data_IF_673937151998
#
_entry.id   IF_673937151998
#
_cell.length_a   1.000
_cell.length_b   1.000
_cell.length_c   1.000
_cell.angle_alpha   90.00
_cell.angle_beta   90.00
_cell.angle_gamma   90.00
#
_symmetry.space_group_name_H-M   'P 1'
#
loop_
_entity.id
_entity.type
_entity.pdbx_description
1 polymer ?
#
# COMPACT_ATOMS: atom_id res chain seq x y z
N UNK A 1 -7.48 -10.43 7.15
CA UNK A 1 -7.00 -10.48 5.96
C UNK A 1 -8.33 -10.49 5.07
N UNK A 2 -8.43 -9.52 4.78
CA UNK A 2 -9.14 -8.26 3.87
C UNK A 2 -9.06 -9.27 1.96
N UNK A 3 -10.26 -9.70 1.90
CA UNK A 3 -10.50 -10.32 0.01
C UNK A 3 -10.29 -8.76 -0.57
N UNK A 4 -9.74 -8.28 -1.54
CA UNK A 4 -10.33 -7.65 -2.61
C UNK A 4 -12.15 -8.12 -3.09
N UNK A 5 -12.94 -6.61 -3.33
CA UNK A 5 -13.63 -6.26 -4.15
C UNK A 5 -14.05 -7.03 -5.53
N UNK A 6 -14.50 -7.81 -6.05
CA UNK A 6 -15.04 -7.95 -7.39
C UNK A 6 -15.31 -6.13 -7.84
N UNK A 7 -14.43 -6.19 -9.29
CA UNK A 7 -14.04 -5.11 -10.23
C UNK A 7 -15.27 -3.95 -10.27
N UNK A 8 -16.74 -4.39 -9.96
CA UNK A 8 -17.45 -3.76 -10.19
C UNK A 8 -18.11 -1.95 -9.82
N UNK A 9 -17.53 -1.96 -8.70
CA UNK A 9 -18.33 0.00 -8.09
C UNK A 9 -16.63 0.65 -7.82
N UNK A 10 -15.85 1.00 -8.99
CA UNK A 10 -15.08 1.93 -8.37
C UNK A 10 -15.83 3.47 -8.48
N UNK A 11 -15.60 4.67 -7.07
CA UNK A 11 -16.68 5.65 -7.55
C UNK A 11 -15.82 5.90 -8.60
N UNK A 12 -16.63 7.27 -8.77
CA UNK A 12 -15.91 8.75 -9.50
C UNK A 12 -14.81 9.20 -8.48
N UNK A 13 -13.42 9.65 -9.26
CA UNK A 13 -12.90 10.31 -8.27
C UNK A 13 -12.65 11.55 -7.42
N UNK A 14 -12.88 12.05 -7.03
CA UNK A 14 -13.11 13.71 -6.39
C UNK A 14 -12.12 14.38 -7.01
N UNK A 15 -12.49 15.48 -8.27
CA UNK A 15 -11.89 16.81 -8.51
C UNK A 15 -11.23 17.21 -8.13
N UNK A 16 -10.40 18.63 -8.55
CA UNK A 16 -9.75 19.75 -7.69
C UNK A 16 -9.09 19.26 -6.47
N UNK A 17 -8.95 20.57 -5.99
CA UNK A 17 -8.09 20.20 -4.53
C UNK A 17 -8.58 19.32 -3.60
N UNK A 18 -7.97 18.09 -3.27
CA UNK A 18 -8.05 17.00 -2.00
C UNK A 18 -7.70 17.40 -1.27
N UNK A 19 -8.56 17.39 0.01
CA UNK A 19 -8.65 17.47 1.20
C UNK A 19 -8.94 16.37 2.13
N UNK A 20 -8.74 15.92 3.41
CA UNK A 20 -9.47 15.10 4.14
C UNK A 20 -10.30 16.62 5.15
N UNK A 21 -11.01 15.88 5.67
CA UNK A 21 -11.54 16.05 6.78
C UNK A 21 -11.62 15.65 8.05
N UNK A 22 -12.28 16.13 9.21
CA UNK A 22 -12.30 16.11 10.59
C UNK A 22 -13.37 14.54 10.24
N UNK A 23 -14.32 14.86 9.69
CA UNK A 23 -15.31 13.82 9.78
C UNK A 23 -15.21 12.66 8.66
N UNK A 24 -13.95 13.05 8.11
CA UNK A 24 -13.29 11.68 7.18
C UNK A 24 -12.80 10.59 8.44
N UNK A 25 -12.22 11.43 8.99
CA UNK A 25 -12.04 10.24 10.02
C UNK A 25 -12.89 9.96 11.28
N UNK A 26 -13.62 10.59 11.63
CA UNK A 26 -14.52 10.19 12.27
C UNK A 26 -15.71 9.16 12.15
N UNK A 27 -15.95 9.08 10.35
CA UNK A 27 -16.87 8.25 9.87
C UNK A 27 -16.06 6.60 9.78
N UNK A 28 -14.05 6.60 10.27
CA UNK A 28 -14.01 5.29 10.68
C UNK A 28 -13.72 5.02 12.47
N UNK A 29 -14.21 5.70 12.89
CA UNK A 29 -14.33 5.04 14.35
C UNK A 29 -14.90 3.86 14.60
N UNK A 30 -14.35 2.93 15.70
CA UNK A 30 -14.68 1.74 15.99
C UNK A 30 -16.57 1.78 16.32
N UNK A 31 -16.79 3.07 17.57
CA UNK A 31 -18.58 2.66 17.56
C UNK A 31 -19.53 3.12 16.54
N UNK A 32 -18.91 3.83 15.21
CA UNK A 32 -19.79 3.90 14.19
C UNK A 32 -19.80 2.58 12.94
N UNK A 33 -18.18 2.35 12.54
CA UNK A 33 -17.73 1.42 12.19
C UNK A 33 -19.05 0.58 11.55
N UNK A 34 -19.69 -0.18 11.99
CA UNK A 34 -21.23 -0.47 11.23
C UNK A 34 -22.21 0.07 11.11
N UNK A 35 -22.15 1.51 11.53
CA UNK A 35 -23.74 2.26 10.87
C UNK A 35 -23.57 2.33 9.63
N UNK A 36 -24.54 2.27 9.05
CA UNK A 36 -24.95 2.71 7.93
C UNK A 36 -25.17 4.21 7.31
N UNK A 37 -25.44 4.90 8.70
CA UNK A 37 -25.92 6.34 8.74
C UNK A 37 -24.53 7.13 7.73
N UNK A 38 -23.05 6.32 8.04
CA UNK A 38 -21.72 6.85 7.55
C UNK A 38 -21.55 6.51 6.33
N UNK A 39 -22.03 5.93 5.87
CA UNK A 39 -22.18 5.17 4.23
C UNK A 39 -21.68 6.60 3.56
N UNK A 40 -22.58 7.27 3.15
CA UNK A 40 -22.25 8.70 2.46
C UNK A 40 -20.60 8.92 2.85
N UNK A 41 -20.58 9.68 3.51
CA UNK A 41 -19.68 10.29 4.63
C UNK A 41 -17.75 9.34 4.12
N UNK A 42 -18.05 8.19 4.18
CA UNK A 42 -17.32 7.15 4.02
C UNK A 42 -17.29 7.25 2.06
N UNK A 43 -18.30 7.51 1.40
CA UNK A 43 -18.13 7.28 0.14
C UNK A 43 -17.30 8.68 -0.26
N UNK A 44 -17.60 9.88 -0.40
CA UNK A 44 -16.80 10.94 0.00
C UNK A 44 -15.16 10.71 0.16
N UNK A 45 -14.81 9.79 1.55
CA UNK A 45 -13.28 10.12 1.71
C UNK A 45 -13.13 8.93 0.53
N UNK A 46 -13.70 7.56 -0.15
CA UNK A 46 -13.50 7.17 -1.10
C UNK A 46 -13.07 7.59 -1.96
N UNK A 47 -14.13 8.24 -2.48
CA UNK A 47 -13.72 9.27 -3.61
C UNK A 47 -12.46 10.39 -3.61
N UNK A 48 -12.26 10.79 -2.42
CA UNK A 48 -10.82 11.79 -1.95
C UNK A 48 -9.93 11.09 -2.27
N UNK A 49 -9.90 9.72 -1.91
CA UNK A 49 -8.84 8.62 -2.21
C UNK A 49 -8.59 8.29 -3.35
N UNK A 50 -10.11 7.57 -4.31
CA UNK A 50 -9.60 7.36 -5.03
C UNK A 50 -8.93 8.31 -6.35
N UNK A 51 -9.30 9.35 -6.20
CA UNK A 51 -8.73 10.96 -6.55
C UNK A 51 -7.04 10.89 -6.26
N UNK A 52 -6.43 10.56 -4.82
CA UNK A 52 -4.79 10.69 -4.71
C UNK A 52 -4.20 9.45 -5.42
N UNK A 53 -5.24 8.26 -5.66
CA UNK A 53 -4.44 6.93 -6.46
C UNK A 53 -4.60 7.22 -7.66
N UNK A 54 -5.54 8.13 -8.39
CA UNK A 54 -4.98 8.22 -9.74
C UNK A 54 -4.34 9.16 -9.91
N UNK A 55 -4.07 10.47 -9.17
CA UNK A 55 -3.10 11.23 -9.55
C UNK A 55 -1.82 10.20 -9.36
N UNK A 56 -1.34 9.64 -8.45
CA UNK A 56 -0.14 9.45 -7.88
C UNK A 56 0.01 7.45 -9.36
N UNK A 57 -1.29 7.13 -9.99
CA UNK A 57 -0.65 6.74 -11.38
C UNK A 57 -0.44 7.70 -12.52
N UNK A 58 -1.07 8.72 -12.52
CA UNK A 58 -0.86 9.32 -13.99
C UNK A 58 0.65 9.95 -13.76
N UNK A 59 0.84 10.55 -12.45
CA UNK A 59 2.56 10.96 -12.26
C UNK A 59 3.74 9.60 -12.53
N UNK A 60 3.09 8.60 -12.43
CA UNK A 60 4.09 7.84 -12.39
C UNK A 60 3.64 6.94 -14.25
N UNK A 61 3.10 7.12 -14.86
CA UNK A 61 3.36 7.07 -16.43
C UNK A 61 4.23 7.43 -17.07
N UNK A 62 4.49 8.64 -17.15
CA UNK A 62 5.87 9.47 -17.20
C UNK A 62 7.20 9.23 -15.73
N UNK A 63 7.31 8.14 -15.54
CA UNK A 63 8.77 7.30 -15.89
C UNK A 63 8.14 5.59 -16.29
N UNK A 64 7.51 5.45 -17.01
CA UNK A 64 7.21 4.30 -17.40
C UNK A 64 6.79 2.72 -16.48
N UNK A 65 6.20 3.03 -15.45
CA UNK A 65 5.93 2.51 -14.33
C UNK A 65 4.32 2.45 -14.74
N UNK A 66 3.57 1.44 -15.15
CA UNK A 66 2.49 1.13 -15.18
C UNK A 66 1.78 0.89 -14.36
N UNK A 67 0.52 1.27 -13.49
CA UNK A 67 0.07 1.19 -12.37
C UNK A 67 -1.55 2.01 -12.87
N UNK A 68 -2.06 0.75 -11.81
CA UNK A 68 -3.67 1.10 -12.06
C UNK A 68 -4.27 1.33 -10.22
N UNK A 69 -5.20 2.54 -10.41
CA UNK A 69 -5.50 2.43 -9.02
C UNK A 69 -6.80 1.59 -8.51
N UNK A 70 -7.21 1.38 -7.29
CA UNK A 70 -8.50 1.16 -6.99
C UNK A 70 -8.75 1.50 -5.33
N UNK A 71 -10.33 1.44 -4.93
CA UNK A 71 -9.99 1.47 -3.82
C UNK A 71 -11.22 -0.04 -2.86
N UNK A 72 -10.57 0.58 -1.48
CA UNK A 72 -12.00 -0.55 -0.80
C UNK A 72 -13.31 -0.08 -0.89
N UNK A 73 -14.26 -1.44 -0.05
CA UNK A 73 -15.45 -0.80 0.62
C UNK A 73 -14.94 0.35 1.35
N UNK A 74 -16.30 0.85 1.13
CA UNK A 74 -16.90 2.20 2.25
C UNK A 74 -18.11 1.80 3.12
N UNK A 75 -18.72 0.84 2.59
CA UNK A 75 -20.10 0.61 3.83
C UNK A 75 -19.83 -0.75 4.34
N UNK A 76 -20.66 -1.34 5.31
CA UNK A 76 -20.22 -2.58 6.04
C UNK A 76 -20.79 -3.48 5.07
N UNK A 77 -20.33 -4.74 4.28
CA UNK A 77 -20.25 -5.75 3.74
C UNK A 77 -19.17 -7.07 4.33
N UNK A 78 -20.08 -8.30 4.24
CA UNK A 78 -19.32 -9.67 4.45
C UNK A 78 -18.03 -9.49 4.74
N UNK A 79 -17.39 -9.31 3.40
CA UNK A 79 -15.77 -9.33 3.03
C UNK A 79 -15.28 -8.26 4.34
N UNK A 80 -15.37 -7.13 4.67
CA UNK A 80 -14.77 -6.28 5.73
C UNK A 80 -15.21 -6.61 7.28
N UNK A 81 -15.92 -8.08 7.34
CA UNK A 81 -16.56 -8.19 8.49
C UNK A 81 -17.89 -7.29 9.66
N UNK A 82 -18.55 -7.01 8.20
CA UNK A 82 -19.58 -5.92 8.64
C UNK A 82 -18.88 -4.63 9.46
N UNK A 83 -17.75 -3.67 8.95
CA UNK A 83 -17.54 -3.03 9.69
C UNK A 83 -16.01 -2.08 8.61
N UNK A 84 -16.46 -0.78 9.07
CA UNK A 84 -15.57 0.08 7.96
C UNK A 84 -14.42 1.49 9.13
N UNK A 85 -13.29 0.63 9.40
CA UNK A 85 -12.25 1.06 10.39
C UNK A 85 -11.53 1.96 9.16
N UNK A 86 -11.10 1.35 8.20
CA UNK A 86 -9.82 2.09 7.29
C UNK A 86 -10.59 1.89 6.07
N UNK A 87 -10.64 3.22 5.55
CA UNK A 87 -10.40 3.12 3.75
C UNK A 87 -9.25 3.09 3.08
N UNK A 88 -9.18 2.83 1.87
CA UNK A 88 -7.85 2.78 1.19
C UNK A 88 -7.80 3.33 -0.26
N UNK A 89 -6.77 3.75 -1.12
CA UNK A 89 -6.46 3.40 -2.01
C UNK A 89 -4.96 2.57 -1.94
N UNK A 90 -5.38 1.69 -3.24
CA UNK A 90 -4.19 0.57 -3.72
C UNK A 90 -3.76 1.20 -5.42
N UNK A 91 -2.72 0.94 -5.34
CA UNK A 91 -1.91 1.40 -6.62
C UNK A 91 -1.29 0.67 -7.19
N UNK A 92 -1.76 -0.33 -8.12
CA UNK A 92 -1.32 -2.22 -7.98
C UNK A 92 -0.84 -2.10 -10.07
N UNK A 93 -0.22 -2.94 -9.91
CA UNK A 93 0.70 -2.88 -11.02
C UNK A 93 -0.59 -2.98 -12.65
N UNK A 94 -0.36 -2.37 -13.23
CA UNK A 94 -1.27 -2.47 -14.38
C UNK A 94 -2.01 -3.72 -14.94
N UNK A 95 -2.82 -3.35 -15.90
CA UNK A 95 -3.43 -5.20 -16.26
C UNK A 95 -2.50 -5.27 -17.56
N UNK A 96 -1.53 -4.61 -18.06
CA UNK A 96 -0.62 -5.02 -19.24
C UNK A 96 0.46 -5.24 -18.17
N UNK A 97 1.22 -5.03 -16.86
CA UNK A 97 1.93 -5.84 -16.13
C UNK A 97 1.24 -7.36 -16.05
N UNK A 98 0.44 -7.16 -15.77
CA UNK A 98 -0.61 -8.31 -14.60
C UNK A 98 -0.50 -9.47 -16.40
N UNK A 99 -0.60 -9.15 -17.53
CA UNK A 99 -0.41 -9.65 -18.61
C UNK A 99 0.77 -10.28 -18.76
N UNK A 100 1.75 -10.01 -18.58
CA UNK A 100 3.51 -9.96 -18.65
C UNK A 100 3.61 -11.15 -17.47
N UNK A 101 3.54 -10.71 -16.06
CA UNK A 101 3.98 -11.61 -15.19
C UNK A 101 2.54 -12.90 -15.68
N UNK A 102 1.35 -13.02 -16.16
CA UNK A 102 0.79 -13.93 -17.05
C UNK A 102 1.87 -15.05 -17.59
N UNK A 103 2.44 -14.41 -18.35
CA UNK A 103 3.02 -15.43 -19.36
C UNK A 103 4.06 -15.76 -18.58
N UNK A 104 5.02 -15.38 -17.67
CA UNK A 104 6.49 -15.89 -16.92
C UNK A 104 6.00 -17.02 -16.05
N UNK A 105 4.64 -16.72 -14.97
CA UNK A 105 4.22 -17.61 -14.02
C UNK A 105 3.09 -19.06 -14.38
N UNK A 106 2.37 -18.75 -16.03
CA UNK A 106 1.77 -19.58 -16.52
C UNK A 106 0.59 -19.67 -15.87
N UNK A 107 -0.67 -19.92 -16.74
CA UNK A 107 -1.86 -19.72 -16.54
C UNK A 107 -2.23 -20.48 -14.90
N UNK A 108 -2.10 -21.62 -14.09
CA UNK A 108 -2.66 -21.81 -13.09
C UNK A 108 -2.19 -21.09 -11.81
N UNK A 109 -1.04 -20.14 -11.85
CA UNK A 109 -0.52 -19.57 -10.69
C UNK A 109 -0.75 -17.86 -11.10
N UNK A 110 -1.33 -17.48 -12.15
CA UNK A 110 -1.61 -16.51 -12.47
C UNK A 110 -3.13 -16.30 -11.94
N UNK A 111 -4.19 -17.35 -11.81
CA UNK A 111 -5.32 -17.33 -11.68
C UNK A 111 -6.07 -16.26 -10.95
N UNK A 112 -5.19 -15.72 -10.26
CA UNK A 112 -5.51 -14.57 -8.94
C UNK A 112 -4.78 -13.15 -8.73
N UNK A 113 -4.06 -12.67 -10.17
CA UNK A 113 -3.55 -11.52 -10.22
C UNK A 113 -4.65 -10.36 -10.74
N UNK A 114 -5.57 -10.52 -10.69
CA UNK A 114 -6.63 -9.69 -10.36
C UNK A 114 -6.64 -9.11 -9.30
N UNK A 115 -6.64 -9.55 -8.04
CA UNK A 115 -7.37 -9.16 -6.82
C UNK A 115 -5.59 -8.12 -6.53
N UNK A 116 -5.91 -7.37 -6.25
CA UNK A 116 -4.82 -5.72 -5.25
C UNK A 116 -3.55 -7.06 -4.33
N UNK A 117 -4.60 -7.40 -3.54
CA UNK A 117 -3.61 -8.00 -2.46
C UNK A 117 -2.81 -8.76 -3.09
N UNK A 118 -2.72 -9.76 -3.74
CA UNK A 118 -1.84 -10.60 -4.61
C UNK A 118 -0.74 -10.23 -5.54
N UNK A 119 -0.72 -8.83 -5.37
CA UNK A 119 0.59 -7.96 -6.01
C UNK A 119 1.36 -7.11 -5.04
N UNK A 120 2.38 -6.80 -5.24
CA UNK A 120 3.06 -5.79 -4.21
C UNK A 120 2.14 -4.65 -5.02
N UNK A 121 1.77 -3.64 -3.84
CA UNK A 121 1.20 -2.72 -3.79
C UNK A 121 0.98 -1.43 -3.39
N UNK A 122 1.01 -0.20 -3.58
CA UNK A 122 1.31 1.20 -2.98
C UNK A 122 -0.05 1.24 -2.13
N UNK A 123 -0.41 1.75 -1.37
CA UNK A 123 -1.05 2.10 -0.41
C UNK A 123 -1.26 3.59 0.69
N UNK A 124 -2.31 3.93 0.15
CA UNK A 124 -2.88 5.20 0.91
C UNK A 124 -3.88 5.10 1.76
N UNK A 125 -4.20 5.37 3.07
CA UNK A 125 -5.13 4.90 3.69
C UNK A 125 -5.49 5.42 5.17
N UNK A 126 -6.50 5.86 5.24
CA UNK A 126 -7.40 6.64 6.26
C UNK A 126 -8.18 5.73 7.53
N UNK A 127 -7.84 5.91 8.99
CA UNK A 127 -8.01 5.33 9.54
C UNK A 127 -8.55 6.36 10.75
N UNK A 128 -9.75 6.29 11.54
CA UNK A 128 -9.86 6.78 12.32
C UNK A 128 -9.15 7.70 13.42
N UNK A 129 -8.09 7.26 13.63
CA UNK A 129 -6.75 7.51 14.77
C UNK A 129 -5.44 7.91 14.10
N UNK A 130 -5.55 7.50 12.63
CA UNK A 130 -4.06 7.63 11.23
C UNK A 130 -4.18 7.79 10.38
N UNK A 131 -3.56 8.20 9.81
CA UNK A 131 -3.07 8.29 8.17
C UNK A 131 -1.59 7.32 7.91
N UNK A 132 -1.73 6.61 6.76
CA UNK A 132 -0.57 5.92 6.53
C UNK A 132 -0.65 6.07 5.33
N UNK A 133 0.72 5.83 4.35
CA UNK A 133 1.34 5.42 3.26
C UNK A 133 1.98 4.43 3.42
N UNK A 134 2.10 3.76 2.53
CA UNK A 134 3.10 1.90 3.00
C UNK A 134 3.30 1.69 1.14
N UNK A 135 4.47 0.30 1.09
CA UNK A 135 4.05 -0.44 -0.04
C UNK A 135 3.92 -1.67 0.92
N UNK A 136 3.31 -2.38 0.43
CA UNK A 136 3.18 -4.09 0.75
C UNK A 136 3.23 -4.92 0.16
N UNK A 137 3.31 -6.38 0.51
CA UNK A 137 3.85 -7.27 -0.46
C UNK A 137 2.65 -8.71 0.44
N UNK A 138 1.58 -8.85 0.49
CA UNK A 138 1.16 -9.82 1.08
C UNK A 138 1.59 -11.50 0.94
N UNK A 139 1.60 -12.14 1.85
CA UNK A 139 1.97 -13.75 1.34
C UNK A 139 1.17 -14.47 0.54
N UNK A 140 -0.09 -13.57 -0.47
CA UNK A 140 -0.40 -14.17 -1.59
C UNK A 140 0.34 -13.90 -2.49
N UNK A 141 0.47 -12.75 -2.58
CA UNK A 141 1.75 -11.97 -3.72
C UNK A 141 3.27 -12.51 -3.72
N UNK A 142 3.11 -13.98 -3.39
CA UNK A 142 4.20 -14.77 -3.31
C UNK A 142 5.36 -14.51 -4.71
N UNK A 143 5.23 -14.16 -5.89
CA UNK A 143 6.17 -14.23 -6.62
C UNK A 143 7.04 -12.83 -6.06
N UNK A 144 6.30 -11.78 -5.73
CA UNK A 144 6.62 -10.70 -5.51
C UNK A 144 8.11 -10.52 -4.55
N UNK A 145 7.30 -11.40 -3.13
CA UNK A 145 7.68 -11.94 -2.49
C UNK A 145 9.52 -12.28 -2.74
N UNK A 146 9.21 -13.99 -3.57
CA UNK A 146 10.17 -14.37 -4.09
C UNK A 146 11.08 -13.99 -5.16
N UNK A 147 11.03 -13.16 -5.88
CA UNK A 147 11.52 -12.37 -6.28
C UNK A 147 12.39 -11.02 -5.73
N UNK A 148 11.85 -10.50 -4.75
CA UNK A 148 12.30 -9.85 -3.55
C UNK A 148 13.65 -10.75 -2.62
N UNK A 149 13.36 -11.66 -2.62
CA UNK A 149 14.16 -12.77 -1.75
C UNK A 149 15.13 -13.24 -2.13
N UNK A 150 15.12 -13.79 -3.69
CA UNK A 150 16.04 -13.86 -4.51
C UNK A 150 16.94 -12.58 -4.92
N UNK A 151 16.44 -11.79 -5.24
CA UNK A 151 16.83 -10.33 -5.15
C UNK A 151 18.20 -10.20 -4.48
N UNK A 152 17.72 -10.37 -3.32
CA UNK A 152 18.98 -10.10 -2.11
C UNK A 152 19.68 -10.91 -1.98
N UNK A 153 19.35 -11.82 -2.52
CA UNK A 153 20.47 -13.48 -2.28
C UNK A 153 21.72 -13.13 -3.09
N UNK A 154 20.67 -12.34 -4.53
CA UNK A 154 22.32 -12.39 -5.55
C UNK A 154 22.73 -11.35 -5.32
N UNK A 155 22.10 -10.06 -5.34
CA UNK A 155 23.15 -9.13 -5.50
C UNK A 155 23.65 -8.28 -3.77
N UNK A 156 23.13 -9.42 -3.09
CA UNK A 156 23.36 -8.75 -1.21
C UNK A 156 22.32 -7.93 -0.58
N UNK A 157 22.55 -7.56 0.42
CA UNK A 157 21.70 -6.40 1.52
C UNK A 157 21.85 -5.34 1.16
N UNK A 158 22.94 -4.97 0.57
CA UNK A 158 23.59 -3.55 0.57
C UNK A 158 22.70 -2.50 -0.50
N UNK A 159 22.26 -3.52 -1.72
CA UNK A 159 21.29 -2.37 -2.22
C UNK A 159 20.30 -1.96 -1.97
N UNK A 160 19.12 -3.00 -1.39
CA UNK A 160 18.02 -2.82 -0.38
C UNK A 160 18.22 -1.72 0.66
N UNK A 161 19.58 -1.98 1.36
CA UNK A 161 20.21 -1.35 2.48
C UNK A 161 20.14 0.59 2.22
N UNK A 162 20.78 0.62 1.29
CA UNK A 162 20.81 1.60 0.13
C UNK A 162 19.27 2.13 0.23
N UNK A 163 18.43 1.64 -0.39
CA UNK A 163 16.96 2.07 -0.62
C UNK A 163 16.15 2.41 0.64
N UNK A 164 16.51 1.41 1.53
CA UNK A 164 15.36 1.72 2.81
C UNK A 164 16.45 2.93 3.52
N UNK A 165 17.15 3.05 3.14
CA UNK A 165 17.78 4.32 4.46
C UNK A 165 17.53 5.83 3.70
N UNK A 166 17.56 5.43 2.25
CA UNK A 166 16.64 6.66 2.16
C UNK A 166 15.18 7.22 2.11
N UNK A 167 14.57 6.15 2.68
CA UNK A 167 13.06 6.51 3.38
C UNK A 167 13.16 6.70 4.78
N UNK A 168 14.26 7.51 5.69
CA UNK A 168 13.78 7.61 6.42
C UNK A 168 11.88 8.48 6.85
N UNK A 169 11.85 7.85 8.49
CA UNK A 169 10.56 8.17 8.98
C UNK A 169 9.25 6.72 8.46
N UNK A 170 10.01 6.30 7.58
CA UNK A 170 9.42 4.39 7.09
C UNK A 170 9.85 3.36 8.33
N UNK A 171 8.88 2.77 7.78
CA UNK A 171 9.29 1.20 8.80
C UNK A 171 8.76 -0.26 7.94
N UNK A 172 9.85 -0.93 7.77
CA UNK A 172 9.99 -2.53 7.37
C UNK A 172 9.61 -3.21 8.73
N UNK A 173 8.32 -3.97 8.24
CA UNK A 173 7.72 -4.61 9.06
C UNK A 173 7.23 -6.07 8.73
N UNK A 174 6.89 -7.23 9.51
CA UNK A 174 6.93 -8.37 9.00
C UNK A 174 5.59 -9.01 9.87
N UNK A 175 4.50 -9.28 9.27
CA UNK A 175 3.34 -9.94 10.05
C UNK A 175 3.06 -10.38 11.28
N UNK A 176 3.81 -11.59 11.19
CA UNK A 176 3.77 -12.17 12.65
C UNK A 176 5.19 -11.93 13.13
N UNK A 177 6.01 -10.81 13.26
CA UNK A 177 6.87 -10.43 13.80
C UNK A 177 7.25 -9.30 14.51
N UNK A 178 7.40 -9.33 16.17
CA UNK A 178 7.96 -8.25 16.82
C UNK A 178 9.39 -7.40 16.13
N UNK A 179 9.73 -7.70 15.04
CA UNK A 179 10.96 -6.39 15.18
C UNK A 179 10.81 -5.49 14.72
N UNK A 180 12.01 -4.54 15.02
CA UNK A 180 11.65 -2.94 14.29
C UNK A 180 12.73 -2.98 13.87
N UNK A 181 12.32 -2.88 12.03
CA UNK A 181 13.50 -1.92 10.90
C UNK A 181 12.98 -0.54 10.49
N UNK A 182 13.40 -0.27 11.18
CA UNK A 182 13.43 1.68 11.31
C UNK A 182 14.44 1.99 10.07
N UNK A 183 13.72 2.15 8.96
CA UNK A 183 14.16 2.60 7.48
C UNK A 183 14.85 4.02 8.30
N UNK A 184 16.19 4.55 7.73
CA UNK A 184 16.94 5.62 7.67
C UNK A 184 18.19 5.36 8.48
N UNK A 185 18.33 4.30 9.40
CA UNK A 185 19.07 3.66 10.34
C UNK A 185 19.68 2.03 10.25
N UNK A 186 19.21 1.49 8.96
CA UNK A 186 19.50 -0.19 8.88
C UNK A 186 20.88 -0.42 8.39
N UNK A 187 21.40 -1.18 9.18
CA UNK A 187 22.78 -1.87 8.59
C UNK A 187 22.66 -3.13 7.74
N UNK A 188 23.37 -3.74 6.73
CA UNK A 188 23.49 -4.63 5.76
C UNK A 188 23.24 -5.94 6.80
N UNK A 189 23.00 -5.86 7.97
CA UNK A 189 23.28 -7.17 8.91
C UNK A 189 21.97 -7.42 9.15
N UNK A 190 21.05 -6.34 9.68
CA UNK A 190 19.80 -6.00 10.08
C UNK A 190 18.76 -6.12 8.57
N UNK A 191 19.27 -6.30 7.65
CA UNK A 191 18.64 -7.28 6.13
C UNK A 191 18.94 -8.69 6.24
N UNK A 192 20.17 -9.17 7.04
CA UNK A 192 19.81 -10.22 6.41
C UNK A 192 19.16 -10.86 7.61
N UNK A 193 19.28 -10.32 8.93
CA UNK A 193 18.15 -10.77 9.77
C UNK A 193 17.19 -10.79 9.65
N UNK A 194 16.36 -9.61 8.92
CA UNK A 194 15.10 -9.65 8.27
C UNK A 194 14.56 -10.78 7.40
N UNK A 195 15.40 -11.45 5.87
CA UNK A 195 15.59 -12.00 5.53
C UNK A 195 15.79 -13.24 5.91
N UNK A 196 16.15 -13.34 7.19
CA UNK A 196 16.29 -15.10 7.58
C UNK A 196 14.91 -15.03 8.37
N UNK A 197 14.25 -13.89 8.97
CA UNK A 197 12.75 -14.74 8.99
C UNK A 197 11.40 -14.16 7.82
N UNK A 198 12.11 -13.99 6.54
CA UNK A 198 11.21 -13.74 5.67
C UNK A 198 11.04 -14.90 4.98
N UNK A 199 9.78 -15.48 4.56
CA UNK A 199 9.35 -16.74 3.58
C UNK A 199 8.06 -16.07 3.23
N UNK A 200 8.62 -16.40 1.32
CA UNK A 200 8.05 -15.97 0.59
C UNK A 200 6.71 -16.95 0.31
N UNK A 201 4.93 -16.28 0.51
CA UNK A 201 4.22 -17.21 0.34
C UNK A 201 3.22 -16.95 1.85
N UNK A 202 4.53 -16.95 2.79
CA UNK A 202 4.06 -17.27 4.31
C UNK A 202 3.54 -15.90 5.16
N UNK A 203 4.88 -15.09 4.39
CA UNK A 203 5.24 -14.06 5.50
C UNK A 203 4.53 -12.79 4.55
N UNK A 204 3.65 -11.90 5.26
CA UNK A 204 3.53 -10.43 4.49
C UNK A 204 4.37 -9.48 5.16
N UNK A 205 4.45 -8.71 3.92
CA UNK A 205 5.90 -7.63 4.66
C UNK A 205 5.26 -6.15 4.50
N UNK A 206 5.18 -5.21 4.98
CA UNK A 206 5.14 -3.65 4.61
C UNK A 206 5.94 -3.08 5.20
N UNK A 207 6.43 -1.68 4.50
CA UNK A 207 6.97 -0.76 4.49
C UNK A 207 5.85 0.43 4.56
N UNK A 208 6.01 1.03 6.00
CA UNK A 208 4.91 2.16 6.25
C UNK A 208 5.65 2.89 6.91
N UNK A 209 5.15 4.26 6.64
CA UNK A 209 4.94 5.21 7.21
C UNK A 209 3.55 5.97 7.62
N UNK A 210 3.03 5.80 9.12
CA UNK A 210 2.39 6.78 9.98
C UNK A 210 2.35 7.72 10.57
N UNK A 211 1.24 8.83 10.36
CA UNK A 211 0.61 9.94 11.28
C UNK A 211 0.16 10.10 11.85
N UNK A 212 0.01 9.70 13.24
CA UNK A 212 -0.90 9.54 14.13
C UNK A 212 -1.91 10.90 14.00
N UNK A 213 -2.89 10.26 14.12
CA UNK A 213 -3.96 11.45 14.21
C UNK A 213 -5.10 11.29 15.12
N UNK A 214 -4.54 11.51 16.54
CA UNK A 214 -5.31 11.35 18.02
C UNK A 214 -6.36 11.78 17.99
N UNK A 215 -7.76 11.47 18.75
CA UNK A 215 -8.43 11.83 18.58
C UNK A 215 -8.71 13.36 19.96
N UNK A 216 -7.77 12.91 21.12
CA UNK A 216 -7.39 14.09 22.13
C UNK A 216 -6.46 14.62 21.41
N UNK A 217 -5.81 15.20 20.02
CA UNK A 217 -4.88 16.12 19.45
C UNK A 217 -5.44 17.09 18.45
N UNK A 218 -6.92 17.86 18.62
CA UNK A 218 -7.32 18.40 17.47
C UNK A 218 -6.20 19.15 16.52
N UNK A 219 -5.40 19.77 16.99
CA UNK A 219 -4.43 20.65 16.23
C UNK A 219 -3.68 19.83 15.31
N UNK A 220 -3.16 18.34 15.78
CA UNK A 220 -2.57 17.31 15.14
C UNK A 220 -3.21 16.93 13.82
N UNK A 221 -5.04 16.61 14.24
CA UNK A 221 -5.97 16.30 13.01
C UNK A 221 -6.08 17.09 11.82
N UNK A 222 -6.31 19.26 12.66
CA UNK A 222 -6.32 20.23 11.94
C UNK A 222 -5.50 20.15 10.55
N UNK A 223 -4.40 19.57 10.78
CA UNK A 223 -3.04 19.60 10.48
C UNK A 223 -2.78 18.55 9.10
N UNK A 224 -3.22 17.35 9.59
CA UNK A 224 -3.40 16.47 8.26
C UNK A 224 -4.71 16.68 7.50
N UNK A 225 -5.61 17.60 8.06
CA UNK A 225 -6.61 17.99 6.84
C UNK A 225 -6.27 19.46 5.86
N UNK A 226 -4.89 20.10 6.36
CA UNK A 226 -4.58 20.68 5.05
C UNK A 226 -4.27 20.15 3.91
N UNK A 227 -4.66 21.20 2.80
CA UNK A 227 -3.86 20.27 1.26
C UNK A 227 -2.53 20.17 1.42
N UNK A 228 -1.24 20.70 2.09
CA UNK A 228 -0.17 20.44 2.34
C UNK A 228 0.38 19.12 3.10
N UNK A 229 -0.85 18.97 3.92
CA UNK A 229 -0.52 17.40 4.29
C UNK A 229 -0.77 16.27 3.10
N UNK A 230 -1.79 16.45 2.13
CA UNK A 230 -1.92 15.82 0.90
C UNK A 230 -0.96 16.20 -0.03
N UNK A 231 -0.28 16.87 -0.40
CA UNK A 231 0.83 17.23 -1.13
C UNK A 231 1.84 16.14 -0.75
N UNK A 232 2.34 16.28 1.19
CA UNK A 232 3.29 15.35 1.47
C UNK A 232 3.21 13.65 1.18
N UNK A 233 1.43 13.52 1.83
CA UNK A 233 1.37 12.04 1.31
C UNK A 233 1.34 11.85 -0.07
N UNK A 234 1.41 12.28 -1.00
CA UNK A 234 2.13 12.48 -2.04
C UNK A 234 3.36 11.88 -2.73
N UNK A 235 3.93 12.99 -1.99
CA UNK A 235 5.91 12.71 -1.98
C UNK A 235 6.15 11.72 -1.54
N UNK A 236 5.12 11.20 -0.03
CA UNK A 236 6.19 10.23 0.56
C UNK A 236 5.89 8.89 -0.36
N UNK A 237 4.34 8.45 -1.19
CA UNK A 237 4.06 7.91 -1.90
C UNK A 237 5.53 7.64 -3.00
N UNK A 238 5.86 8.88 -3.76
CA UNK A 238 6.85 8.90 -4.38
C UNK A 238 8.16 8.10 -3.88
N UNK A 239 8.48 8.66 -2.52
CA UNK A 239 9.73 7.91 -2.04
C UNK A 239 9.67 6.66 -2.46
N UNK A 240 8.43 5.94 -1.79
CA UNK A 240 8.37 4.43 -2.11
C UNK A 240 8.57 4.04 -3.35
N UNK A 241 8.97 4.44 -4.92
CA UNK A 241 8.94 4.12 -5.49
C UNK A 241 10.40 3.31 -6.55
N UNK A 242 11.18 3.70 -5.71
CA UNK A 242 12.33 2.92 -5.73
C UNK A 242 12.29 1.56 -4.89
N UNK A 243 11.61 1.33 -3.45
CA UNK A 243 11.79 0.17 -3.37
C UNK A 243 10.76 -0.87 -4.20
N UNK A 244 9.44 -0.28 -4.66
CA UNK A 244 8.65 -1.09 -5.72
C UNK A 244 9.37 -1.66 -6.57
N UNK A 245 10.23 -0.93 -7.45
CA UNK A 245 11.04 -1.12 -8.36
C UNK A 245 12.32 -2.07 -7.79
N UNK A 246 12.56 -2.10 -6.57
CA UNK A 246 13.47 -3.15 -6.46
C UNK A 246 12.82 -4.35 -6.17
N UNK A 247 11.97 -4.29 -4.92
CA UNK A 247 10.92 -5.39 -4.73
C UNK A 247 9.92 -6.44 -5.53
N UNK A 248 9.03 -5.35 -6.86
CA UNK A 248 8.30 -6.58 -7.56
C UNK A 248 8.89 -6.87 -8.67
N UNK A 249 7.72 -7.75 -8.61
CA UNK A 249 8.43 -8.24 -10.39
C UNK A 249 8.13 -7.77 -11.35
N UNK A 250 9.18 -7.24 -12.38
CA UNK A 250 9.06 -6.70 -13.36
C UNK A 250 10.05 -7.49 -14.15
N UNK A 251 10.10 -6.82 -15.91
CA UNK A 251 10.59 -7.74 -16.80
C UNK A 251 12.10 -7.01 -16.38
N UNK A 252 12.33 -5.86 -16.08
CA UNK A 252 13.17 -5.37 -15.84
C UNK A 252 14.24 -5.61 -14.30
N UNK A 253 13.42 -6.76 -13.64
CA UNK A 253 13.68 -7.11 -12.33
C UNK A 253 13.00 -8.53 -11.84
N UNK A 254 13.84 -9.64 -12.92
CA UNK A 254 13.36 -10.62 -13.03
C UNK A 254 13.95 -11.79 -12.04
N UNK A 255 14.09 -12.05 -10.75
CA UNK A 255 14.40 -13.29 -10.39
C UNK A 255 13.32 -14.33 -9.72
N UNK A 256 12.69 -14.07 -10.82
CA UNK A 256 11.54 -15.04 -9.93
C UNK A 256 12.04 -16.47 -9.94
N UNK A 257 12.73 -16.81 -11.24
CA UNK A 257 13.07 -17.88 -11.42
C UNK A 257 14.75 -18.42 -11.66
N UNK A 258 15.69 -17.58 -11.29
CA UNK A 258 16.81 -17.81 -11.90
C UNK A 258 17.38 -17.30 -10.54
#
# INVERSE_FOLDING_TARGET
>A
MTRAVPPGDQPAPAEGSICLSEDDLLSLDEAVSRDPAYNERRLVLRRKLAGLGKNFCALRRKPKLGLDSRTSLHNPHAFNGQRVRRIWAYCIRSKAEKGRLRKVVGADLARDLDAAFRNAYFCLAVEAEAVEVAIRIHSDAWFDGANLARRVKADGPEPLTAILNDLDGFQLSLADWKGEWRCGDLGPSRIEEFFGYFEPGTHSLALARRWPAPRSQSAVRAALCQPEAMAQLGEEMERLVPFYRYAAWSKESDFLFG
#
